data_IF_883388389155
#
_entry.id   IF_883388389155
#
_cell.length_a   1.000
_cell.length_b   1.000
_cell.length_c   1.000
_cell.angle_alpha   90.00
_cell.angle_beta   90.00
_cell.angle_gamma   90.00
#
_symmetry.space_group_name_H-M   'P 1'
#
loop_
_entity.id
_entity.type
_entity.pdbx_description
1 polymer ?
#
# COMPACT_ATOMS: atom_id res chain seq x y z
N UNK A 1 6.35 15.46 -6.20
CA UNK A 1 6.33 14.03 -6.21
C UNK A 1 5.22 13.45 -7.10
N UNK A 2 5.85 12.80 -7.74
CA UNK A 2 4.45 12.60 -8.98
C UNK A 2 4.43 10.60 -8.22
N UNK A 3 3.75 9.99 -8.50
CA UNK A 3 3.21 8.85 -9.02
C UNK A 3 3.41 7.92 -9.94
N UNK A 4 4.59 7.72 -10.47
CA UNK A 4 4.86 6.63 -11.37
C UNK A 4 4.72 4.87 -11.95
N UNK A 5 4.16 4.71 -10.41
CA UNK A 5 3.58 3.46 -10.48
C UNK A 5 2.54 3.30 -8.96
N UNK A 6 2.12 2.45 -9.67
CA UNK A 6 0.73 1.73 -8.66
C UNK A 6 0.41 0.45 -8.61
N UNK A 7 1.27 -0.72 -7.89
CA UNK A 7 1.27 -1.92 -8.01
C UNK A 7 0.60 -2.55 -6.88
N UNK A 8 0.11 -4.00 -7.10
CA UNK A 8 -0.61 -4.84 -6.44
C UNK A 8 -0.19 -6.34 -6.30
N UNK A 9 0.68 -6.55 -4.95
CA UNK A 9 1.88 -7.60 -5.20
C UNK A 9 0.65 -9.08 -4.08
N UNK A 10 -0.34 -9.18 -3.83
CA UNK A 10 -1.53 -9.96 -3.37
C UNK A 10 -2.15 -9.62 -2.83
N UNK A 11 -3.35 -10.12 -3.53
CA UNK A 11 -4.96 -9.99 -2.99
C UNK A 11 -5.22 -11.07 -2.26
N UNK A 12 -5.96 -11.43 -0.96
CA UNK A 12 -6.67 -12.48 -0.33
C UNK A 12 -7.67 -12.07 -0.01
N UNK A 13 -8.16 -13.14 -0.70
CA UNK A 13 -10.26 -12.66 -0.67
C UNK A 13 -10.86 -14.15 0.35
N UNK A 14 -10.96 -13.96 1.68
CA UNK A 14 -11.97 -15.12 1.88
C UNK A 14 -13.76 -15.26 2.52
N UNK A 15 -14.18 -15.88 1.73
CA UNK A 15 -15.66 -15.70 2.05
C UNK A 15 -16.26 -16.74 2.83
N UNK A 16 -16.54 -16.74 4.13
CA UNK A 16 -16.49 -17.68 5.38
C UNK A 16 -17.93 -18.35 4.87
N UNK A 17 -19.22 -17.22 4.98
CA UNK A 17 -20.46 -17.65 4.96
C UNK A 17 -21.39 -16.34 4.10
N UNK A 18 -22.71 -16.62 3.86
CA UNK A 18 -23.83 -15.72 3.55
C UNK A 18 -23.48 -14.23 4.18
N UNK A 19 -23.56 -13.53 3.44
CA UNK A 19 -23.39 -11.71 4.56
C UNK A 19 -25.06 -11.72 4.37
N UNK A 20 -25.11 -11.53 5.72
CA UNK A 20 -26.38 -11.69 6.42
C UNK A 20 -26.68 -10.09 7.48
N UNK A 21 -27.37 -9.38 7.22
CA UNK A 21 -27.41 -8.11 8.15
C UNK A 21 -27.54 -8.72 9.86
N UNK A 22 -27.41 -7.98 10.98
CA UNK A 22 -26.47 -6.76 10.63
C UNK A 22 -25.05 -7.26 10.59
N UNK A 23 -24.53 -6.42 9.18
CA UNK A 23 -23.11 -6.19 8.91
C UNK A 23 -22.35 -5.13 9.55
N UNK A 24 -21.09 -5.35 10.00
CA UNK A 24 -19.71 -4.37 10.55
C UNK A 24 -19.26 -4.29 9.72
N UNK A 25 -18.40 -3.65 8.70
CA UNK A 25 -17.07 -3.36 8.34
C UNK A 25 -15.84 -2.59 8.57
N UNK A 26 -14.82 -3.54 8.96
CA UNK A 26 -14.01 -2.77 9.55
C UNK A 26 -12.65 -2.45 8.50
N UNK A 27 -12.69 -1.15 8.17
CA UNK A 27 -11.49 -0.97 7.13
C UNK A 27 -9.77 -0.19 7.15
N UNK A 28 -9.06 -1.04 7.41
CA UNK A 28 -7.41 -0.45 7.59
C UNK A 28 -6.99 -0.55 6.60
N UNK A 29 -6.16 0.63 6.57
CA UNK A 29 -4.62 0.93 5.02
C UNK A 29 -3.60 1.06 6.40
N UNK A 30 -2.84 0.29 5.80
CA UNK A 30 -1.35 0.98 6.94
C UNK A 30 0.11 0.61 5.95
N UNK A 31 0.65 1.64 6.04
CA UNK A 31 1.88 1.30 5.00
C UNK A 31 2.89 1.02 5.94
N UNK A 32 3.63 0.02 5.19
CA UNK A 32 4.27 -1.36 6.05
C UNK A 32 5.89 -0.43 6.10
N UNK A 33 6.27 -0.03 4.87
CA UNK A 33 7.79 0.39 5.18
C UNK A 33 7.63 1.44 3.86
N UNK A 34 8.65 2.25 3.83
CA UNK A 34 9.15 3.35 2.57
C UNK A 34 10.77 2.59 2.19
N UNK A 35 11.08 2.55 1.03
CA UNK A 35 12.25 2.19 0.38
C UNK A 35 12.67 2.93 -0.63
N UNK A 36 13.78 3.15 -0.91
CA UNK A 36 14.46 3.74 -2.27
C UNK A 36 14.77 2.63 -2.79
N UNK A 37 13.94 2.96 -4.24
CA UNK A 37 13.93 1.74 -5.49
C UNK A 37 15.03 2.31 -6.67
N UNK A 38 16.22 1.57 -6.67
CA UNK A 38 16.65 1.61 -8.31
C UNK A 38 16.16 1.31 -9.92
N UNK A 39 15.90 2.37 -9.80
CA UNK A 39 15.15 2.48 -11.55
C UNK A 39 15.77 3.48 -12.26
N UNK A 40 15.72 3.44 -13.71
CA UNK A 40 16.56 3.89 -15.11
C UNK A 40 16.03 5.79 -14.74
N UNK A 41 14.59 5.70 -13.82
CA UNK A 41 14.16 7.04 -13.20
C UNK A 41 15.27 7.74 -12.31
N UNK A 42 15.69 7.26 -11.56
CA UNK A 42 17.18 7.83 -10.43
C UNK A 42 18.01 8.86 -11.46
N UNK A 43 18.28 9.24 -10.39
CA UNK A 43 19.24 10.71 -10.89
C UNK A 43 19.51 11.33 -9.88
N UNK A 44 20.69 12.49 -10.28
CA UNK A 44 21.56 13.53 -8.86
C UNK A 44 20.18 13.78 -8.30
N UNK A 45 18.88 14.07 -9.37
CA UNK A 45 18.24 15.35 -8.68
C UNK A 45 16.86 14.37 -7.94
N UNK A 46 16.89 13.07 -8.59
CA UNK A 46 15.21 12.40 -8.32
C UNK A 46 15.81 11.48 -7.87
N UNK A 47 15.10 10.63 -7.01
CA UNK A 47 14.86 9.35 -6.30
C UNK A 47 13.58 8.81 -6.97
N UNK A 48 13.39 7.34 -6.75
CA UNK A 48 12.03 6.74 -6.41
C UNK A 48 12.10 6.14 -5.18
N UNK A 49 11.10 6.22 -4.59
CA UNK A 49 10.89 5.82 -3.37
C UNK A 49 9.04 4.90 -3.47
N UNK A 50 9.42 3.65 -3.20
CA UNK A 50 8.33 2.46 -3.24
C UNK A 50 7.62 2.82 -1.50
N UNK A 51 6.89 3.04 -1.24
CA UNK A 51 5.81 2.77 -0.35
C UNK A 51 5.41 1.20 -0.28
N UNK A 52 5.37 0.42 0.49
CA UNK A 52 4.54 -0.78 0.76
C UNK A 52 3.52 -0.42 1.81
N UNK A 53 2.50 -0.92 1.01
CA UNK A 53 1.01 -0.77 2.18
C UNK A 53 -0.17 -2.14 1.86
N UNK A 54 -0.83 -2.19 3.14
CA UNK A 54 -1.79 -3.11 3.63
C UNK A 54 -2.88 -2.42 3.57
N UNK A 55 -4.09 -3.23 2.77
CA UNK A 55 -5.51 -2.99 3.22
C UNK A 55 -5.49 -3.71 3.97
N UNK A 56 -6.57 -3.84 4.85
CA UNK A 56 -7.55 -4.74 5.04
C UNK A 56 -8.98 -4.44 5.10
N UNK A 57 -10.01 -5.24 4.65
CA UNK A 57 -11.47 -5.18 4.80
C UNK A 57 -11.85 -6.48 5.62
N UNK A 58 -12.13 -5.84 6.89
CA UNK A 58 -13.37 -7.34 7.95
C UNK A 58 -14.78 -7.07 8.10
N UNK A 59 -15.08 -8.36 7.44
CA UNK A 59 -16.82 -7.94 7.69
C UNK A 59 -17.10 -8.96 8.90
N UNK A 60 -17.74 -8.35 10.03
CA UNK A 60 -18.05 -8.81 11.40
C UNK A 60 -19.77 -9.66 11.45
N UNK A 61 -19.99 -10.47 11.95
CA UNK A 61 -18.90 -11.33 12.44
C UNK A 61 -18.37 -12.16 11.83
N UNK A 62 -16.89 -12.18 11.29
CA UNK A 62 -16.02 -12.82 10.45
C UNK A 62 -16.79 -13.64 9.50
N UNK A 63 -17.57 -12.97 8.81
CA UNK A 63 -18.23 -13.00 7.41
C UNK A 63 -17.24 -13.44 6.44
N UNK A 64 -16.43 -12.46 6.18
CA UNK A 64 -15.59 -12.59 4.76
C UNK A 64 -13.84 -11.66 5.18
N UNK A 65 -13.07 -11.80 4.64
CA UNK A 65 -12.01 -10.95 4.93
C UNK A 65 -11.15 -10.93 3.70
N UNK A 66 -11.02 -9.61 3.29
CA UNK A 66 -10.37 -8.72 1.97
C UNK A 66 -8.41 -8.44 2.65
N UNK A 67 -7.51 -8.69 1.86
CA UNK A 67 -6.68 -8.52 2.49
C UNK A 67 -5.84 -7.69 0.62
N UNK A 68 -5.01 -6.81 0.68
CA UNK A 68 -4.46 -6.25 -0.17
C UNK A 68 -3.28 -5.94 -0.09
N UNK A 69 -2.39 -6.40 -0.61
CA UNK A 69 -0.71 -5.94 -0.63
C UNK A 69 -0.40 -5.29 -1.72
N UNK A 70 0.19 -4.39 -1.37
CA UNK A 70 0.99 -3.47 -2.71
C UNK A 70 1.71 -2.83 -2.33
N UNK A 71 2.33 -2.17 -3.54
CA UNK A 71 3.28 -0.68 -3.23
C UNK A 71 2.95 0.63 -4.35
N UNK A 72 3.53 1.61 -4.03
CA UNK A 72 3.31 2.63 -4.92
C UNK A 72 4.72 3.17 -5.01
N UNK A 73 5.07 3.56 -6.44
CA UNK A 73 6.33 4.12 -6.97
C UNK A 73 5.90 5.46 -7.12
N UNK A 74 6.33 6.22 -6.19
CA UNK A 74 6.42 7.75 -6.19
C UNK A 74 8.08 8.63 -6.77
N UNK A 75 8.02 9.02 -7.98
CA UNK A 75 9.36 10.05 -8.28
C UNK A 75 9.16 11.46 -7.19
N UNK A 76 10.44 11.34 -7.01
CA UNK A 76 10.81 12.54 -5.65
C UNK A 76 11.91 13.12 -6.36
N UNK A 77 12.03 14.38 -5.44
CA UNK A 77 13.32 14.99 -5.57
C UNK A 77 14.41 14.89 -4.39
N UNK A 78 15.49 14.71 -4.35
CA UNK A 78 15.95 14.26 -3.76
C UNK A 78 16.21 14.64 -2.36
N UNK A 79 15.95 15.76 -1.93
CA UNK A 79 15.80 16.52 -0.83
C UNK A 79 14.78 16.14 0.17
N UNK A 80 13.48 15.77 -0.54
CA UNK A 80 12.31 14.99 -0.34
C UNK A 80 12.49 13.72 -0.27
N UNK A 81 12.84 13.24 -0.83
CA UNK A 81 13.22 11.61 -0.85
C UNK A 81 14.06 10.98 0.41
N UNK A 82 15.03 11.95 0.74
CA UNK A 82 15.65 11.89 2.00
C UNK A 82 14.91 11.71 3.53
N UNK A 83 14.23 12.88 2.95
CA UNK A 83 13.47 13.20 4.44
C UNK A 83 12.48 12.02 4.64
N UNK A 84 11.88 11.44 3.66
CA UNK A 84 10.75 10.86 3.67
C UNK A 84 11.71 8.97 3.74
N UNK A 85 12.74 8.60 4.24
CA UNK A 85 13.51 7.48 4.25
C UNK A 85 14.05 7.27 5.44
N UNK A 86 14.01 8.74 6.08
CA UNK A 86 14.64 9.13 7.44
C UNK A 86 14.02 9.31 8.67
N UNK A 87 12.76 9.19 8.51
CA UNK A 87 11.28 9.50 9.67
C UNK A 87 11.01 7.95 10.15
#
# INVERSE_FOLDING_TARGET
>A
MTIIGFNFDKFYVEKIKPIEPPLKINTNVAVKDVLEEKSSLTNKENKVIRFNFIFKLLFDPKLAELEINGHIHYLAKKDDADKLLND
#
